data_IF_119124496662
#
_entry.id   IF_119124496662
#
_cell.length_a   1.000
_cell.length_b   1.000
_cell.length_c   1.000
_cell.angle_alpha   90.00
_cell.angle_beta   90.00
_cell.angle_gamma   90.00
#
_symmetry.space_group_name_H-M   'P 1'
#
loop_
_entity.id
_entity.type
_entity.pdbx_description
1 polymer ?
#
# COMPACT_ATOMS: atom_id res chain seq x y z
N UNK A 1 7.38 -8.37 -2.81
CA UNK A 1 7.46 -7.17 -1.78
C UNK A 1 8.52 -6.25 -1.73
N UNK A 2 8.12 -4.86 -1.68
CA UNK A 2 8.81 -3.62 -1.23
C UNK A 2 9.32 -3.50 0.30
N UNK A 3 10.04 -2.97 0.41
CA UNK A 3 10.10 -2.20 1.91
C UNK A 3 11.03 -0.95 1.56
N UNK A 4 10.57 -0.37 3.12
CA UNK A 4 11.01 1.43 3.07
C UNK A 4 11.95 1.02 3.85
N UNK A 5 13.40 1.65 3.86
CA UNK A 5 14.53 1.94 4.72
C UNK A 5 14.02 2.97 5.99
N UNK A 6 14.44 2.63 6.83
CA UNK A 6 14.50 2.98 8.29
C UNK A 6 15.41 3.70 8.53
N UNK A 7 16.85 3.05 8.20
CA UNK A 7 17.97 4.37 8.51
C UNK A 7 18.89 4.06 6.84
N UNK A 8 19.66 5.10 6.96
CA UNK A 8 21.24 4.92 5.69
C UNK A 8 22.26 3.88 6.18
N UNK A 9 22.50 2.61 5.07
CA UNK A 9 23.05 2.08 5.08
C UNK A 9 24.09 2.15 4.06
N UNK A 10 25.41 2.04 4.75
CA UNK A 10 27.19 2.42 4.32
C UNK A 10 27.35 0.98 3.87
N UNK A 11 27.61 0.47 2.75
CA UNK A 11 28.03 -1.02 2.54
C UNK A 11 29.62 -0.99 2.67
N UNK A 12 29.83 -2.15 3.27
CA UNK A 12 31.11 -2.77 3.28
C UNK A 12 31.09 -4.13 2.61
N UNK A 13 30.68 -4.70 1.88
CA UNK A 13 30.62 -5.58 1.03
C UNK A 13 30.32 -5.72 -0.38
N UNK A 14 30.73 -6.23 -1.34
CA UNK A 14 30.51 -5.67 -2.58
C UNK A 14 29.15 -6.23 -2.91
N UNK A 15 28.81 -7.27 -2.35
CA UNK A 15 27.46 -7.72 -3.16
C UNK A 15 26.56 -7.05 -1.90
N UNK A 16 26.47 -5.82 -1.09
CA UNK A 16 25.68 -5.07 -0.25
C UNK A 16 25.12 -4.51 -1.14
N UNK A 17 23.76 -3.69 -0.55
CA UNK A 17 23.19 -2.51 -1.60
C UNK A 17 23.32 -1.40 -0.51
N UNK A 18 23.53 0.01 -0.87
CA UNK A 18 23.91 1.48 -0.38
C UNK A 18 22.14 1.67 0.03
N UNK A 19 21.79 1.59 1.21
CA UNK A 19 20.63 2.36 1.35
C UNK A 19 20.32 3.39 1.82
N UNK A 20 19.73 4.46 1.75
CA UNK A 20 19.25 5.61 2.02
C UNK A 20 18.21 5.67 2.70
N UNK A 21 17.72 6.39 4.12
CA UNK A 21 16.57 6.65 4.59
C UNK A 21 15.71 7.56 3.79
N UNK A 22 14.07 6.81 4.12
CA UNK A 22 13.31 6.90 3.22
C UNK A 22 13.00 5.99 1.76
N UNK A 23 13.95 5.90 1.51
CA UNK A 23 14.24 4.71 0.11
C UNK A 23 13.34 3.72 0.24
N UNK A 24 12.49 3.22 -1.36
CA UNK A 24 11.94 2.07 -1.50
C UNK A 24 12.91 0.94 -2.14
N UNK A 25 13.02 -0.23 -1.18
CA UNK A 25 13.77 -1.36 -2.62
C UNK A 25 12.94 -2.67 -2.47
N UNK A 26 12.89 -3.32 -3.90
CA UNK A 26 12.19 -4.17 -3.66
C UNK A 26 12.46 -5.39 -3.50
N UNK A 27 12.26 -6.36 -2.07
CA UNK A 27 12.88 -7.07 -2.02
C UNK A 27 12.22 -8.37 -2.51
N UNK A 28 12.71 -9.52 -2.70
CA UNK A 28 12.42 -10.95 -3.28
C UNK A 28 12.74 -12.20 -2.52
N UNK A 29 13.60 -12.19 -2.16
CA UNK A 29 13.91 -13.00 -1.38
C UNK A 29 14.95 -12.82 0.42
N UNK A 30 15.03 -13.99 0.82
CA UNK A 30 15.47 -13.91 1.99
C UNK A 30 16.73 -14.47 1.82
N UNK A 31 18.07 -14.24 2.30
CA UNK A 31 19.96 -14.39 1.80
C UNK A 31 19.65 -15.90 2.10
N UNK A 32 19.56 -17.14 1.52
CA UNK A 32 19.42 -18.57 2.09
C UNK A 32 20.77 -19.06 3.48
N UNK A 33 21.82 -18.18 2.80
CA UNK A 33 22.93 -18.10 3.83
C UNK A 33 23.07 -17.82 5.02
N UNK A 34 22.23 -16.24 5.36
CA UNK A 34 22.34 -15.50 5.98
C UNK A 34 20.91 -14.80 6.34
N UNK A 35 19.81 -16.00 7.47
CA UNK A 35 18.59 -14.86 7.73
C UNK A 35 18.65 -13.68 8.07
N UNK A 36 19.41 -12.94 8.19
CA UNK A 36 19.43 -11.41 8.73
C UNK A 36 19.54 -10.62 7.30
N UNK A 37 19.60 -11.47 6.13
CA UNK A 37 20.18 -10.46 5.03
C UNK A 37 18.89 -10.48 4.03
N UNK A 38 17.73 -10.13 3.02
CA UNK A 38 17.36 -9.39 2.28
C UNK A 38 18.10 -9.92 0.72
N UNK A 39 17.46 -10.11 -0.24
CA UNK A 39 18.11 -9.87 -1.61
C UNK A 39 16.96 -8.95 -1.97
N UNK A 40 17.62 -7.90 -2.28
CA UNK A 40 16.85 -6.48 -3.03
C UNK A 40 17.39 -5.67 -4.87
N UNK A 41 16.56 -5.36 -4.68
CA UNK A 41 16.42 -5.18 -6.51
C UNK A 41 16.37 -3.28 -6.44
N UNK A 42 17.19 -2.56 -7.21
CA UNK A 42 16.86 -1.22 -6.78
C UNK A 42 17.47 -0.49 -8.45
N UNK A 43 16.78 0.18 -9.66
CA UNK A 43 16.98 0.21 -10.68
C UNK A 43 17.66 -1.01 -11.63
N UNK A 44 17.53 -2.10 -11.25
CA UNK A 44 17.84 -3.16 -12.11
C UNK A 44 19.18 -3.82 -11.81
N UNK A 45 19.94 -3.13 -10.27
CA UNK A 45 20.70 -3.78 -9.21
C UNK A 45 20.01 -4.46 -8.55
N UNK A 46 21.02 -5.60 -8.06
CA UNK A 46 20.43 -6.43 -7.19
C UNK A 46 21.95 -6.84 -6.30
N UNK A 47 20.88 -6.86 -4.83
CA UNK A 47 21.91 -6.63 -4.07
C UNK A 47 21.39 -7.12 -2.69
N UNK A 48 22.32 -7.19 -1.42
CA UNK A 48 21.88 -7.38 -0.39
C UNK A 48 21.66 -5.79 0.90
N UNK A 49 20.32 -6.48 1.49
CA UNK A 49 19.96 -5.38 2.32
C UNK A 49 19.74 -6.34 4.26
N UNK A 50 20.52 -5.57 4.60
CA UNK A 50 20.09 -6.14 6.30
C UNK A 50 18.85 -5.93 6.79
N UNK A 51 17.79 -6.94 7.16
CA UNK A 51 16.70 -6.68 7.86
C UNK A 51 16.13 -5.43 8.61
N UNK A 52 17.82 -5.28 9.43
CA UNK A 52 17.56 -4.34 10.57
C UNK A 52 17.70 -2.81 9.93
N UNK A 53 17.51 -2.70 8.88
CA UNK A 53 17.30 -1.14 8.24
C UNK A 53 16.55 -0.99 7.41
N UNK A 54 15.84 -2.22 7.34
CA UNK A 54 14.31 -1.84 6.13
C UNK A 54 13.40 -2.29 6.98
N UNK A 55 12.08 -2.06 6.91
CA UNK A 55 10.75 -2.55 7.19
C UNK A 55 10.18 -2.87 5.77
N UNK A 56 9.60 -4.30 5.63
CA UNK A 56 9.60 -4.74 4.52
C UNK A 56 7.61 -4.72 4.63
N UNK A 57 7.50 -3.73 3.59
CA UNK A 57 5.78 -3.15 3.80
C UNK A 57 5.71 -4.36 3.02
N UNK A 58 4.24 -4.98 3.45
CA UNK A 58 3.18 -5.58 2.94
C UNK A 58 2.54 -4.78 2.15
N UNK A 59 3.13 -4.63 0.42
CA UNK A 59 2.48 -3.69 -0.09
C UNK A 59 0.54 -3.26 0.10
N UNK A 60 0.46 -3.26 0.63
CA UNK A 60 -1.05 -1.82 0.66
C UNK A 60 -0.46 -0.61 0.16
N UNK A 61 0.21 -0.59 -0.68
CA UNK A 61 0.50 0.54 -1.73
C UNK A 61 0.81 0.20 -3.10
N UNK A 62 -0.24 0.35 -3.98
CA UNK A 62 -0.27 1.25 -5.56
C UNK A 62 -0.42 0.40 -5.72
N UNK A 63 -1.50 -0.71 -6.71
CA UNK A 63 -2.39 -1.58 -7.42
C UNK A 63 -3.03 -0.76 -7.52
N UNK A 64 -2.98 0.58 -7.78
CA UNK A 64 -4.19 1.66 -7.79
C UNK A 64 -5.43 1.25 -9.28
N UNK A 65 -6.10 0.28 -9.10
CA UNK A 65 -7.51 0.56 -9.68
C UNK A 65 -8.25 1.64 -8.68
N UNK A 66 -7.62 2.80 -8.44
CA UNK A 66 -8.82 3.81 -8.05
C UNK A 66 -10.03 3.68 -8.34
N UNK A 67 -11.15 3.24 -8.44
CA UNK A 67 -12.66 3.57 -9.15
C UNK A 67 -13.09 4.62 -8.91
N UNK A 68 -13.39 5.52 -9.26
CA UNK A 68 -14.35 6.45 -9.51
C UNK A 68 -15.93 5.47 -8.53
N UNK A 69 -16.20 6.35 -7.61
CA UNK A 69 -17.51 5.82 -7.30
C UNK A 69 -18.33 6.85 -6.94
N UNK A 70 -20.06 6.96 -7.34
CA UNK A 70 -21.15 7.78 -6.75
C UNK A 70 -21.46 7.31 -5.61
N UNK A 71 -21.95 8.23 -4.68
CA UNK A 71 -22.56 8.00 -3.27
C UNK A 71 -24.62 7.54 -4.35
N UNK A 72 -24.86 6.99 -3.82
CA UNK A 72 -26.44 6.60 -4.45
C UNK A 72 -27.16 7.16 -3.44
N UNK A 73 -26.44 6.75 -1.58
CA UNK A 73 -27.34 7.32 -0.35
C UNK A 73 -26.36 8.26 0.31
N UNK A 74 -27.04 8.82 1.80
CA UNK A 74 -26.50 9.00 2.49
C UNK A 74 -26.04 8.41 3.74
N UNK A 75 -24.69 8.29 4.20
CA UNK A 75 -23.87 7.47 5.16
C UNK A 75 -23.20 8.23 6.06
N UNK A 76 -23.49 7.60 7.49
CA UNK A 76 -23.23 7.92 8.29
C UNK A 76 -22.52 7.07 9.48
N UNK A 77 -21.06 7.10 9.51
CA UNK A 77 -20.26 6.35 9.49
C UNK A 77 -20.68 5.99 11.58
N UNK A 78 -20.85 4.49 11.92
CA UNK A 78 -20.93 4.08 13.20
C UNK A 78 -19.73 3.88 13.93
N UNK A 79 -18.78 3.32 13.42
CA UNK A 79 -17.50 2.82 13.51
C UNK A 79 -16.12 3.82 13.17
N UNK A 80 -15.13 3.58 14.19
CA UNK A 80 -14.09 4.58 13.16
C UNK A 80 -13.27 4.49 12.22
N UNK A 81 -13.53 3.09 11.76
CA UNK A 81 -13.31 2.67 10.43
C UNK A 81 -13.67 3.24 8.93
N UNK A 82 -14.83 3.20 9.57
CA UNK A 82 -15.64 3.74 8.09
C UNK A 82 -15.95 5.69 7.59
N UNK A 83 -16.25 5.57 6.53
CA UNK A 83 -16.15 6.76 5.93
C UNK A 83 -17.93 7.41 6.10
N UNK A 84 -18.02 8.60 6.74
CA UNK A 84 -19.13 9.14 5.78
C UNK A 84 -19.41 9.89 4.82
N UNK A 85 -20.43 9.92 4.13
CA UNK A 85 -20.51 10.47 2.84
C UNK A 85 -22.13 10.82 2.33
N UNK A 86 -22.47 12.05 1.70
CA UNK A 86 -23.49 12.06 1.03
C UNK A 86 -24.06 11.85 -0.19
N UNK A 87 -25.40 11.07 -0.29
CA UNK A 87 -25.12 11.30 -1.62
C UNK A 87 -25.00 12.16 -2.85
N UNK A 88 -24.80 11.36 -3.66
CA UNK A 88 -24.45 12.81 -4.29
C UNK A 88 -22.70 12.65 -4.55
N UNK A 89 -21.66 12.32 -3.99
CA UNK A 89 -20.79 12.58 -3.53
C UNK A 89 -19.85 11.67 -4.46
N UNK A 90 -18.66 12.60 -4.61
CA UNK A 90 -17.94 11.02 -5.64
C UNK A 90 -16.59 10.74 -4.62
N UNK A 91 -16.48 10.05 -4.14
CA UNK A 91 -15.44 8.73 -3.59
C UNK A 91 -14.83 8.27 -4.58
N UNK A 92 -13.44 7.71 -3.65
CA UNK A 92 -12.22 7.24 -4.69
C UNK A 92 -11.67 6.15 -3.24
N UNK A 93 -12.67 4.52 -4.81
CA UNK A 93 -12.15 3.28 -4.08
C UNK A 93 -11.21 2.68 -4.47
N UNK A 94 -10.71 2.83 -3.43
CA UNK A 94 -8.94 1.83 -3.32
C UNK A 94 -8.48 0.63 -2.89
N UNK A 95 -9.26 0.06 -2.23
CA UNK A 95 -9.73 -1.27 -2.37
C UNK A 95 -10.80 -2.20 -2.38
N UNK A 96 -10.88 -3.00 -3.11
CA UNK A 96 -12.37 -3.59 -3.43
C UNK A 96 -12.22 -5.20 -2.83
N UNK A 97 -12.35 -5.79 -1.94
CA UNK A 97 -12.49 -7.02 -1.22
C UNK A 97 -13.56 -7.60 -2.01
N UNK A 98 -13.47 -8.72 -2.57
CA UNK A 98 -14.56 -9.23 -3.25
C UNK A 98 -15.77 -9.83 -2.27
N UNK A 99 -14.49 -10.59 -1.26
CA UNK A 99 -15.35 -11.07 0.15
C UNK A 99 -16.32 -10.36 0.76
N UNK A 100 -16.23 -9.14 0.93
CA UNK A 100 -16.37 -8.55 2.58
C UNK A 100 -17.54 -7.10 1.89
N UNK A 101 -18.97 -6.75 2.26
CA UNK A 101 -19.66 -5.95 2.09
C UNK A 101 -19.53 -4.25 1.94
N UNK A 102 -17.90 -4.52 1.69
CA UNK A 102 -18.18 -3.10 1.96
C UNK A 102 -16.15 -2.93 0.98
N UNK A 103 -16.12 -1.35 1.16
CA UNK A 103 -14.92 -1.30 0.07
C UNK A 103 -14.32 0.02 0.88
N UNK A 104 -12.85 -0.03 0.59
CA UNK A 104 -12.10 0.83 1.22
C UNK A 104 -12.06 2.32 0.44
N UNK A 105 -12.38 3.36 0.82
CA UNK A 105 -12.61 4.55 0.37
C UNK A 105 -12.22 5.86 0.76
N UNK A 106 -11.66 6.76 0.12
CA UNK A 106 -11.07 8.27 0.58
C UNK A 106 -12.20 9.55 -0.11
N UNK A 107 -12.53 10.13 1.15
CA UNK A 107 -13.07 11.78 0.12
C UNK A 107 -12.16 12.64 0.69
N UNK A 108 -11.86 13.64 0.73
CA UNK A 108 -11.54 15.16 1.15
C UNK A 108 -10.05 14.43 1.82
N UNK A 109 -9.23 14.18 2.02
CA UNK A 109 -8.49 13.48 2.41
C UNK A 109 -8.81 12.47 3.62
N UNK A 110 -9.87 11.84 3.84
CA UNK A 110 -10.88 11.05 4.81
C UNK A 110 -10.67 9.74 4.48
N UNK A 111 -10.53 8.47 5.18
CA UNK A 111 -10.52 6.98 4.45
C UNK A 111 -11.21 6.35 5.29
N UNK A 112 -12.04 5.62 4.75
CA UNK A 112 -12.65 4.66 5.47
C UNK A 112 -13.48 3.52 4.61
N UNK A 113 -14.21 2.71 5.95
CA UNK A 113 -15.35 1.64 5.07
C UNK A 113 -16.19 2.37 4.28
N UNK A 114 -16.33 1.90 3.01
CA UNK A 114 -18.44 2.21 2.55
C UNK A 114 -18.72 1.21 1.91
N UNK A 115 -19.96 1.11 2.56
CA UNK A 115 -20.80 -0.05 2.21
C UNK A 115 -20.89 -0.02 0.70
N UNK A 116 -20.87 -1.44 0.01
CA UNK A 116 -20.99 -1.65 -1.35
C UNK A 116 -22.67 -1.60 -2.09
N UNK A 117 -22.78 -1.66 -1.33
CA UNK A 117 -24.45 -1.21 -2.03
C UNK A 117 -25.26 0.26 -1.93
N UNK A 118 -24.47 1.16 -1.42
CA UNK A 118 -24.43 2.51 -1.25
C UNK A 118 -23.64 3.33 -1.88
N UNK A 119 -23.29 2.91 -2.81
CA UNK A 119 -22.38 3.70 -4.32
C UNK A 119 -22.48 2.99 -5.61
N UNK A 120 -22.14 3.78 -6.10
CA UNK A 120 -21.97 3.16 -7.86
C UNK A 120 -20.42 3.19 -8.41
N UNK A 121 -20.09 1.84 -8.29
CA UNK A 121 -18.38 2.08 -9.38
C UNK A 121 -18.81 2.69 -10.71
N UNK A 122 -17.96 3.38 -11.26
CA UNK A 122 -17.71 3.67 -12.59
C UNK A 122 -17.22 2.96 -13.02
N UNK A 123 -17.16 2.28 -14.22
CA UNK A 123 -16.61 1.38 -15.21
C UNK A 123 -14.82 1.91 -15.39
N UNK A 124 -14.20 1.02 -15.64
CA UNK A 124 -12.70 1.51 -16.20
C UNK A 124 -12.92 1.62 -17.37
N UNK A 125 -12.50 2.78 -18.15
CA UNK A 125 -12.54 3.32 -19.26
C UNK A 125 -11.39 2.71 -19.80
#
# INVERSE_FOLDING_TARGET
MEAIVLKDFIVSFPDEFALKKEMVVKVFSVKQEEEDWYEAEQDGKIGVVPKTHIEITPHEHHDTITREAIALHDFTASAPDELSFKKGSKLTVFKVNQDRDWYKAKQDGKRGNVPKNYINLEPLE
#
